data_IF_519816217778
#
_entry.id   IF_519816217778
#
_cell.length_a   1.000
_cell.length_b   1.000
_cell.length_c   1.000
_cell.angle_alpha   90.00
_cell.angle_beta   90.00
_cell.angle_gamma   90.00
#
_symmetry.space_group_name_H-M   'P 1'
#
loop_
_entity.id
_entity.type
_entity.pdbx_description
1 polymer ?
#
# COMPACT_ATOMS: atom_id res chain seq x y z
N UNK A 1 -22.78 14.39 10.05
CA UNK A 1 -23.61 14.14 11.85
C UNK A 1 -24.13 13.01 12.22
N UNK A 2 -23.85 12.69 13.41
CA UNK A 2 -24.71 11.86 13.81
C UNK A 2 -25.56 12.01 15.09
N UNK A 3 -26.48 11.68 15.00
CA UNK A 3 -27.79 12.15 16.35
C UNK A 3 -27.97 9.87 16.64
N UNK A 4 -28.69 9.90 17.78
CA UNK A 4 -29.15 8.87 18.26
C UNK A 4 -29.64 7.80 16.99
N UNK A 5 -30.70 8.46 16.01
CA UNK A 5 -31.51 7.77 15.35
C UNK A 5 -30.86 7.99 13.82
N UNK A 6 -29.94 8.80 13.15
CA UNK A 6 -29.64 9.47 12.18
C UNK A 6 -28.14 9.48 11.64
N UNK A 7 -27.61 8.76 10.59
CA UNK A 7 -26.16 9.31 10.30
C UNK A 7 -26.23 9.98 8.92
N UNK A 8 -25.80 10.94 8.72
CA UNK A 8 -25.68 11.73 7.71
C UNK A 8 -24.19 12.14 7.06
N UNK A 9 -23.37 11.20 6.40
CA UNK A 9 -21.75 11.93 5.31
C UNK A 9 -22.22 12.86 4.18
N UNK A 10 -21.45 13.67 4.15
CA UNK A 10 -20.74 14.42 3.07
C UNK A 10 -19.35 13.76 2.57
N UNK A 11 -19.40 13.67 1.16
CA UNK A 11 -18.44 12.90 0.63
C UNK A 11 -17.59 13.81 -0.52
N UNK A 12 -16.78 14.92 -0.29
CA UNK A 12 -16.84 16.22 -1.19
C UNK A 12 -15.87 15.70 -2.52
N UNK A 13 -15.34 14.62 -2.21
CA UNK A 13 -14.84 13.47 -2.72
C UNK A 13 -14.90 12.98 -3.98
N UNK A 14 -16.31 12.20 -3.75
CA UNK A 14 -16.98 10.87 -4.49
C UNK A 14 -17.15 11.72 -5.20
N UNK A 15 -17.23 11.35 -6.77
CA UNK A 15 -17.50 11.60 -8.13
C UNK A 15 -17.90 10.05 -8.75
N UNK A 16 -18.43 8.85 -7.98
CA UNK A 16 -18.66 8.17 -8.63
C UNK A 16 -17.92 7.03 -9.06
N UNK A 17 -16.63 7.48 -10.13
CA UNK A 17 -15.11 6.98 -10.22
C UNK A 17 -13.80 7.28 -9.36
N UNK A 18 -13.72 8.42 -8.90
CA UNK A 18 -12.44 8.43 -8.29
C UNK A 18 -12.63 7.07 -6.62
N UNK A 19 -11.78 6.47 -6.73
CA UNK A 19 -11.24 5.42 -5.47
C UNK A 19 -10.75 6.21 -4.50
N UNK A 20 -11.32 6.01 -3.21
CA UNK A 20 -10.66 6.21 -1.87
C UNK A 20 -9.60 5.71 -1.88
N UNK A 21 -8.58 6.53 -1.50
CA UNK A 21 -7.51 6.81 -0.92
C UNK A 21 -7.09 6.32 0.33
N UNK A 22 -7.17 5.11 0.69
CA UNK A 22 -7.51 4.85 2.64
C UNK A 22 -6.65 3.62 2.92
N UNK A 23 -5.77 3.86 4.03
CA UNK A 23 -5.06 2.89 4.71
C UNK A 23 -5.38 1.85 5.13
N UNK A 24 -6.86 1.00 4.75
CA UNK A 24 -7.70 0.35 4.87
C UNK A 24 -7.64 -0.86 3.84
N UNK A 25 -7.36 0.05 2.51
CA UNK A 25 -7.05 -0.91 1.42
C UNK A 25 -6.12 -1.95 1.74
N UNK A 26 -4.47 -1.80 2.29
CA UNK A 26 -4.18 -2.60 2.37
C UNK A 26 -4.13 -3.82 3.00
N UNK A 27 -5.25 -3.56 4.29
CA UNK A 27 -5.51 -4.90 4.41
C UNK A 27 -6.05 -6.43 4.67
N UNK A 28 -5.67 -7.33 5.20
CA UNK A 28 -6.06 -8.92 4.85
C UNK A 28 -7.85 -8.69 4.51
N UNK A 29 -8.51 -8.39 5.47
CA UNK A 29 -10.11 -8.14 5.19
C UNK A 29 -10.36 -7.30 4.05
N UNK A 30 -9.79 -6.64 4.01
CA UNK A 30 -10.13 -5.76 2.46
C UNK A 30 -9.58 -6.49 1.08
N UNK A 31 -8.52 -7.06 1.40
CA UNK A 31 -8.48 -8.65 0.24
C UNK A 31 -9.06 -9.63 -0.06
N UNK A 32 -9.86 -10.09 1.42
CA UNK A 32 -10.77 -11.22 1.45
C UNK A 32 -11.85 -10.98 0.68
N UNK A 33 -12.45 -9.17 0.77
CA UNK A 33 -13.61 -8.23 0.64
C UNK A 33 -13.55 -8.45 -1.24
N UNK A 34 -12.74 -7.93 -1.27
CA UNK A 34 -12.43 -8.10 -3.49
C UNK A 34 -12.00 -9.17 -4.05
N UNK A 35 -11.76 -10.35 -2.96
CA UNK A 35 -11.41 -11.72 -3.64
C UNK A 35 -13.06 -12.13 -3.85
N UNK A 36 -13.88 -12.24 -2.46
CA UNK A 36 -15.29 -12.35 -2.58
C UNK A 36 -16.24 -11.70 -3.70
N UNK A 37 -15.88 -10.13 -3.56
CA UNK A 37 -16.92 -9.87 -4.85
C UNK A 37 -16.50 -10.52 -6.14
N UNK A 38 -15.91 -11.11 -6.69
CA UNK A 38 -15.57 -11.75 -7.80
C UNK A 38 -16.81 -12.66 -7.95
N UNK A 39 -17.24 -13.31 -6.96
CA UNK A 39 -18.54 -14.29 -6.70
C UNK A 39 -19.52 -14.10 -5.98
N UNK A 40 -19.77 -13.04 -5.34
CA UNK A 40 -20.53 -12.80 -4.37
C UNK A 40 -21.01 -11.54 -4.82
N UNK A 41 -22.30 -11.12 -5.57
CA UNK A 41 -22.85 -9.54 -6.11
C UNK A 41 -23.26 -8.90 -4.69
N UNK A 42 -23.39 -9.22 -3.55
CA UNK A 42 -23.77 -8.66 -2.42
C UNK A 42 -22.67 -7.62 -1.43
N UNK A 43 -21.35 -9.14 -1.72
CA UNK A 43 -20.43 -8.01 -1.37
C UNK A 43 -19.59 -7.11 -2.29
N UNK A 44 -20.00 -7.70 -3.74
CA UNK A 44 -19.43 -6.90 -4.60
C UNK A 44 -19.74 -5.42 -4.59
N UNK A 45 -21.50 -5.24 -4.46
CA UNK A 45 -21.62 -4.00 -4.28
C UNK A 45 -21.52 -3.18 -3.34
N UNK A 46 -20.84 -3.98 -1.78
CA UNK A 46 -20.38 -3.16 -0.54
C UNK A 46 -18.80 -2.88 -0.93
N UNK A 47 -18.36 -3.73 -2.00
CA UNK A 47 -16.45 -3.43 -2.07
C UNK A 47 -16.95 -2.49 -3.50
N UNK A 48 -17.59 -2.12 -3.97
CA UNK A 48 -18.06 -0.91 -5.13
C UNK A 48 -18.13 0.18 -4.17
N UNK A 49 -19.12 0.28 -3.87
CA UNK A 49 -19.74 1.19 -2.45
C UNK A 49 -18.90 2.08 -1.70
N UNK A 50 -17.91 1.02 -1.10
CA UNK A 50 -16.26 1.10 -0.01
C UNK A 50 -15.08 1.85 -1.30
N UNK A 51 -14.90 1.45 -2.48
CA UNK A 51 -14.05 2.51 -3.15
C UNK A 51 -14.46 3.63 -3.73
N UNK A 52 -15.64 3.71 -4.41
CA UNK A 52 -16.46 5.28 -5.07
C UNK A 52 -17.05 6.27 -4.02
N UNK A 53 -18.03 5.27 -3.05
CA UNK A 53 -18.99 6.05 -2.71
C UNK A 53 -20.24 7.04 -3.20
N UNK A 54 -20.82 7.63 -2.18
CA UNK A 54 -21.71 8.26 -3.12
C UNK A 54 -21.21 9.92 -2.25
N UNK A 55 -21.88 11.01 -3.10
CA UNK A 55 -21.85 12.39 -2.03
C UNK A 55 -22.38 12.53 -1.01
N UNK A 56 -23.66 12.33 -1.44
CA UNK A 56 -24.08 12.25 0.04
C UNK A 56 -25.10 10.63 0.26
N UNK A 57 -24.71 10.78 1.82
CA UNK A 57 -25.62 9.49 2.67
C UNK A 57 -25.84 9.68 3.86
N UNK A 58 -27.55 9.32 3.80
CA UNK A 58 -27.69 9.20 5.09
C UNK A 58 -27.95 7.47 5.37
N UNK A 59 -28.72 6.93 6.70
CA UNK A 59 -28.48 6.19 7.31
C UNK A 59 -30.08 6.24 8.75
N UNK A 60 -30.86 5.44 8.48
CA UNK A 60 -31.35 5.40 9.92
C UNK A 60 -30.37 3.99 10.74
N UNK A 61 -29.63 4.00 11.65
CA UNK A 61 -28.79 3.60 12.16
C UNK A 61 -29.53 3.42 13.65
N UNK A 62 -30.81 3.77 13.95
CA UNK A 62 -31.38 2.48 14.82
C UNK A 62 -32.10 1.29 14.38
N UNK A 63 -32.46 1.51 13.12
CA UNK A 63 -33.17 0.68 12.07
C UNK A 63 -31.96 -0.68 11.50
N UNK A 64 -31.19 0.33 10.56
CA UNK A 64 -30.22 -0.43 10.25
C UNK A 64 -28.67 0.05 10.86
N UNK A 65 -28.24 -0.46 12.04
CA UNK A 65 -26.91 -0.26 12.39
C UNK A 65 -25.74 -0.31 12.03
N UNK A 66 -25.69 -1.39 10.50
CA UNK A 66 -24.32 -1.53 9.53
C UNK A 66 -24.95 -0.49 8.20
N UNK A 67 -25.43 0.28 8.43
CA UNK A 67 -25.57 1.39 7.05
C UNK A 67 -25.46 0.17 5.60
N UNK A 68 -26.56 -0.43 5.52
CA UNK A 68 -26.88 -1.36 4.57
C UNK A 68 -27.66 -0.32 3.65
N UNK A 69 -28.37 0.28 3.63
CA UNK A 69 -29.62 1.14 3.25
C UNK A 69 -29.20 2.42 2.77
N UNK A 70 -28.74 2.66 2.14
CA UNK A 70 -28.67 4.45 1.97
C UNK A 70 -30.37 5.58 1.37
N UNK A 71 -30.44 6.03 2.84
CA UNK A 71 -31.88 6.83 2.55
C UNK A 71 -31.79 8.27 1.66
N UNK A 72 -30.94 8.64 1.55
CA UNK A 72 -30.81 9.98 0.30
C UNK A 72 -31.89 10.36 -0.39
N UNK A 73 -32.24 9.55 -1.02
CA UNK A 73 -33.56 9.92 -1.78
C UNK A 73 -34.92 9.20 -1.24
N UNK A 74 -34.96 8.99 -0.20
CA UNK A 74 -35.80 8.49 0.41
C UNK A 74 -37.23 9.48 0.91
N UNK A 75 -38.26 9.80 -0.03
CA UNK A 75 -39.39 11.12 0.30
C UNK A 75 -39.23 10.79 1.65
N UNK A 76 -39.73 9.58 2.75
CA UNK A 76 -39.89 9.96 4.06
C UNK A 76 -39.18 10.50 4.90
N UNK A 77 -37.57 10.89 4.27
CA UNK A 77 -36.53 10.84 5.55
C UNK A 77 -36.08 12.58 4.92
N UNK A 78 -36.53 13.29 3.95
CA UNK A 78 -36.30 14.39 3.32
C UNK A 78 -36.52 14.99 5.04
N UNK A 79 -37.28 15.51 5.75
CA UNK A 79 -37.52 16.51 6.47
C UNK A 79 -36.20 16.27 7.08
N UNK A 80 -35.94 15.04 8.21
CA UNK A 80 -34.66 14.86 8.62
C UNK A 80 -33.16 15.07 8.23
N UNK A 81 -33.04 15.00 6.35
CA UNK A 81 -32.16 15.13 5.90
C UNK A 81 -31.93 16.68 5.75
N UNK A 82 -33.01 17.48 5.47
CA UNK A 82 -32.60 18.73 5.44
C UNK A 82 -32.04 19.60 6.79
N UNK A 83 -32.63 18.83 8.09
CA UNK A 83 -32.01 19.65 9.67
C UNK A 83 -30.87 19.05 9.82
N UNK A 84 -30.41 17.74 9.45
CA UNK A 84 -28.80 17.00 8.82
C UNK A 84 -27.87 17.97 8.12
N UNK A 85 -28.80 18.13 7.31
CA UNK A 85 -27.60 19.09 5.94
C UNK A 85 -27.23 20.52 6.40
N UNK A 86 -28.55 20.97 7.27
CA UNK A 86 -28.40 22.17 7.90
C UNK A 86 -27.14 22.43 8.96
N UNK A 87 -27.53 21.58 9.95
CA UNK A 87 -26.68 21.18 11.06
C UNK A 87 -25.14 21.24 10.56
N UNK A 88 -25.15 20.47 9.93
CA UNK A 88 -23.64 19.96 9.14
C UNK A 88 -23.33 21.76 8.53
N UNK A 89 -23.74 22.01 7.88
CA UNK A 89 -23.76 23.61 7.31
C UNK A 89 -23.18 24.53 8.20
N UNK A 90 -23.93 25.10 9.33
CA UNK A 90 -23.90 25.55 10.32
C UNK A 90 -22.50 25.25 10.82
N UNK A 91 -22.02 23.87 11.34
CA UNK A 91 -20.63 23.36 12.15
C UNK A 91 -19.50 24.12 11.00
N UNK A 92 -19.80 23.86 9.92
CA UNK A 92 -18.58 23.77 8.80
C UNK A 92 -18.30 25.51 8.56
N UNK A 93 -19.34 26.32 9.01
CA UNK A 93 -19.91 27.47 8.34
C UNK A 93 -18.82 28.28 9.75
N UNK A 94 -18.89 28.08 11.02
CA UNK A 94 -18.85 27.87 12.37
C UNK A 94 -17.00 27.57 12.63
N UNK A 95 -16.64 26.49 12.16
CA UNK A 95 -15.03 26.28 12.09
C UNK A 95 -14.53 26.33 10.50
N UNK A 96 -15.25 27.52 10.16
CA UNK A 96 -14.12 27.74 8.86
C UNK A 96 -13.70 26.73 7.59
N UNK A 97 -14.31 25.65 7.74
CA UNK A 97 -14.46 24.35 6.99
C UNK A 97 -13.88 24.38 5.63
N UNK A 98 -12.82 24.22 4.77
CA UNK A 98 -12.80 24.65 3.52
C UNK A 98 -13.24 23.78 2.52
N UNK A 99 -14.01 22.78 3.07
CA UNK A 99 -14.79 22.29 1.98
C UNK A 99 -16.46 22.92 1.94
N UNK A 100 -16.85 23.84 2.62
CA UNK A 100 -18.48 24.86 3.17
C UNK A 100 -18.71 25.15 1.18
N UNK A 101 -17.77 25.26 0.68
CA UNK A 101 -18.42 25.57 -0.71
C UNK A 101 -18.83 24.47 -1.73
N UNK A 102 -17.84 23.29 -1.77
CA UNK A 102 -18.63 22.22 -2.47
C UNK A 102 -19.63 21.74 -1.58
N UNK A 103 -19.89 21.83 -0.15
CA UNK A 103 -21.18 21.44 0.47
C UNK A 103 -22.54 22.33 -0.30
N UNK A 104 -22.29 23.70 -0.04
CA UNK A 104 -23.23 24.36 -0.33
C UNK A 104 -23.93 23.70 -1.94
N UNK A 105 -22.74 23.83 -3.01
CA UNK A 105 -22.74 23.28 -3.89
C UNK A 105 -22.94 22.21 -4.54
N UNK A 106 -22.99 20.94 -3.50
CA UNK A 106 -23.39 19.60 -3.67
C UNK A 106 -23.59 18.74 -4.56
N UNK A 107 -24.58 19.78 -5.66
CA UNK A 107 -25.56 19.34 -6.52
C UNK A 107 -24.47 19.36 -8.45
N UNK A 108 -23.74 20.76 -7.92
CA UNK A 108 -22.88 20.52 -8.88
C UNK A 108 -21.16 20.28 -8.82
N UNK A 109 -21.36 18.47 -9.65
CA UNK A 109 -20.26 18.16 -9.91
C UNK A 109 -18.66 18.71 -10.67
N UNK A 110 -18.89 20.22 -10.66
CA UNK A 110 -17.43 20.68 -11.36
C UNK A 110 -17.30 21.65 -10.21
N UNK A 111 -17.93 22.10 -9.12
CA UNK A 111 -17.39 22.68 -8.06
C UNK A 111 -16.85 21.98 -7.08
N UNK A 112 -17.68 20.40 -6.85
CA UNK A 112 -16.92 19.18 -6.04
C UNK A 112 -15.70 19.10 -6.61
N UNK A 113 -15.00 18.60 -8.04
CA UNK A 113 -13.75 18.46 -8.53
C UNK A 113 -13.02 19.17 -8.89
N UNK A 114 -13.69 20.50 -8.71
CA UNK A 114 -12.32 21.91 -8.00
C UNK A 114 -12.06 21.89 -7.38
N UNK A 115 -12.59 21.69 -6.08
CA UNK A 115 -12.40 21.42 -4.70
C UNK A 115 -11.37 20.40 -4.46
N UNK A 116 -11.77 19.63 -5.38
CA UNK A 116 -10.43 18.21 -5.03
C UNK A 116 -9.34 18.36 -5.43
N UNK A 117 -9.52 18.84 -6.85
CA UNK A 117 -7.73 19.16 -7.66
C UNK A 117 -7.13 20.47 -6.52
N UNK A 118 -7.95 21.13 -6.30
CA UNK A 118 -7.00 22.49 -5.50
C UNK A 118 -6.41 21.64 -4.21
N UNK A 119 -7.25 21.03 -3.44
CA UNK A 119 -6.70 20.38 -2.12
C UNK A 119 -5.12 19.29 -2.50
N UNK A 120 -5.83 18.42 -3.88
CA UNK A 120 -4.26 17.85 -4.37
C UNK A 120 -3.15 18.72 -5.00
N UNK A 121 -3.95 19.84 -5.61
CA UNK A 121 -2.67 20.47 -5.74
C UNK A 121 -1.63 21.25 -4.45
N UNK A 122 -2.30 21.37 -3.42
CA UNK A 122 -2.12 21.61 -2.14
C UNK A 122 -1.06 20.74 -1.81
N UNK A 123 -1.48 19.62 -1.46
CA UNK A 123 -0.77 18.62 -0.86
C UNK A 123 0.26 18.49 -1.81
N UNK A 124 0.41 18.22 -3.46
CA UNK A 124 1.38 18.12 -3.69
C UNK A 124 2.70 19.10 -3.82
N UNK A 125 2.15 20.40 -3.46
CA UNK A 125 2.88 21.81 -3.36
C UNK A 125 3.54 21.80 -2.01
N UNK A 126 2.57 20.85 -1.02
CA UNK A 126 3.78 20.95 0.42
C UNK A 126 4.49 19.56 0.37
N UNK A 127 4.28 18.52 -0.20
CA UNK A 127 5.14 17.40 -0.65
C UNK A 127 6.46 17.99 -0.82
N UNK A 128 6.55 18.87 -2.99
CA UNK A 128 7.27 19.84 -3.10
C UNK A 128 8.21 20.39 -2.61
N UNK A 129 7.55 20.97 -1.87
CA UNK A 129 8.53 22.17 -0.87
C UNK A 129 8.82 21.80 0.05
N UNK A 130 8.76 20.04 0.55
CA UNK A 130 9.17 19.24 1.62
C UNK A 130 11.02 18.95 0.83
N UNK A 131 10.35 18.35 -0.57
CA UNK A 131 11.77 17.71 -1.43
C UNK A 131 12.59 19.14 -1.40
N UNK A 132 12.18 20.12 -1.41
CA UNK A 132 12.77 21.44 -1.76
C UNK A 132 13.51 22.14 -0.46
N UNK A 133 13.43 21.98 0.34
CA UNK A 133 13.84 22.20 1.48
C UNK A 133 14.88 21.35 2.19
N UNK A 134 14.29 20.05 1.89
CA UNK A 134 15.20 18.69 1.94
C UNK A 134 16.64 18.82 1.14
N UNK A 135 16.15 20.09 -0.60
CA UNK A 135 17.11 19.90 -1.49
C UNK A 135 17.89 21.04 -0.85
N UNK A 136 17.45 22.20 -0.60
CA UNK A 136 18.12 23.95 -0.02
C UNK A 136 18.97 23.31 0.96
N UNK A 137 19.01 22.88 2.11
CA UNK A 137 19.63 22.26 3.13
C UNK A 137 21.24 21.48 2.60
N UNK A 138 21.12 20.88 1.48
CA UNK A 138 22.28 20.20 1.38
C UNK A 138 23.01 20.54 0.38
N UNK A 139 22.82 21.91 0.13
CA UNK A 139 24.02 23.19 -1.46
C UNK A 139 24.76 23.71 -0.72
N UNK A 140 24.99 23.70 0.90
CA UNK A 140 25.94 24.61 1.23
C UNK A 140 27.40 23.46 2.20
N UNK A 141 27.41 22.65 1.71
CA UNK A 141 28.20 21.11 2.03
C UNK A 141 28.82 20.74 0.74
N UNK A 142 28.67 21.06 -0.62
CA UNK A 142 28.73 19.92 -1.50
C UNK A 142 29.86 19.78 -2.37
N UNK A 143 31.35 19.76 -1.80
CA UNK A 143 32.20 18.95 -2.54
C UNK A 143 32.05 17.85 -2.17
N UNK A 144 32.11 17.07 -3.03
CA UNK A 144 31.54 15.01 -3.01
C UNK A 144 30.46 15.09 -2.98
N UNK A 145 29.88 14.44 -3.92
CA UNK A 145 28.72 13.45 -4.02
C UNK A 145 27.83 12.98 -2.87
N UNK A 146 26.74 13.98 -4.13
CA UNK A 146 25.09 13.56 -3.79
C UNK A 146 24.67 12.89 -2.02
N UNK A 147 24.03 13.28 -1.00
CA UNK A 147 23.51 13.27 0.31
C UNK A 147 22.13 12.55 -0.29
N UNK A 148 21.64 11.73 0.33
CA UNK A 148 20.60 11.15 0.97
C UNK A 148 19.80 11.38 1.77
N UNK A 149 19.13 11.86 2.22
CA UNK A 149 18.89 12.84 3.52
C UNK A 149 17.52 11.64 4.32
N UNK A 150 17.57 11.73 5.76
CA UNK A 150 17.85 11.01 7.09
C UNK A 150 16.44 9.45 6.84
N UNK A 151 16.75 8.92 6.81
CA UNK A 151 16.37 7.26 7.68
C UNK A 151 16.51 7.07 9.06
N UNK A 152 16.19 7.12 9.81
CA UNK A 152 16.74 7.31 11.11
C UNK A 152 18.08 6.24 11.68
N UNK A 153 19.11 6.69 11.86
CA UNK A 153 20.05 5.68 12.37
C UNK A 153 20.43 4.73 10.89
N UNK A 154 20.86 5.01 9.85
CA UNK A 154 21.36 3.99 9.29
C UNK A 154 22.40 3.10 9.96
N UNK A 155 21.32 2.09 10.39
CA UNK A 155 22.25 0.81 10.82
C UNK A 155 23.38 0.49 9.16
N UNK A 156 24.45 -0.03 9.41
CA UNK A 156 24.86 -0.58 8.32
C UNK A 156 24.21 -1.67 7.41
N UNK A 157 24.69 -1.79 6.27
CA UNK A 157 24.45 -3.02 5.40
C UNK A 157 24.26 -3.90 5.99
N UNK A 158 23.05 -4.01 6.90
CA UNK A 158 23.14 -5.67 7.75
C UNK A 158 23.31 -6.98 6.72
N UNK A 159 22.58 -6.95 5.90
CA UNK A 159 22.87 -7.86 4.52
C UNK A 159 22.74 -7.71 3.27
N UNK A 160 23.37 -7.84 2.43
CA UNK A 160 23.52 -8.11 0.93
C UNK A 160 23.71 -9.12 0.28
N UNK A 161 22.71 -9.27 -0.91
CA UNK A 161 22.64 -10.29 -1.72
C UNK A 161 23.75 -9.99 -3.16
N UNK A 162 24.30 -11.14 -3.29
CA UNK A 162 24.89 -11.95 -4.34
C UNK A 162 24.38 -13.18 -5.17
N UNK A 163 23.77 -12.93 -6.27
CA UNK A 163 23.40 -13.62 -7.43
C UNK A 163 24.21 -14.04 -8.49
N UNK A 164 23.97 -15.52 -9.26
CA UNK A 164 24.39 -15.23 -10.46
C UNK A 164 23.42 -14.70 -11.51
N UNK A 165 24.56 -14.31 -12.72
CA UNK A 165 23.63 -13.75 -14.04
C UNK A 165 22.39 -13.96 -14.53
N UNK A 166 22.27 -15.27 -14.39
CA UNK A 166 21.17 -16.43 -15.14
C UNK A 166 21.35 -17.43 -14.31
N UNK A 167 20.23 -17.87 -14.55
CA UNK A 167 20.10 -19.00 -13.73
C UNK A 167 18.69 -20.06 -14.96
N UNK A 168 18.73 -21.05 -14.89
CA UNK A 168 17.80 -22.51 -15.94
C UNK A 168 16.41 -22.89 -14.80
N UNK A 169 15.86 -23.23 -15.53
CA UNK A 169 14.71 -24.14 -14.78
C UNK A 169 15.20 -25.38 -14.39
N UNK A 170 14.54 -25.93 -13.36
CA UNK A 170 14.94 -27.39 -12.80
C UNK A 170 16.14 -27.33 -12.43
N UNK A 171 17.16 -26.44 -12.02
CA UNK A 171 18.41 -26.39 -11.54
C UNK A 171 18.53 -25.50 -10.63
N UNK A 172 19.04 -25.98 -9.22
CA UNK A 172 19.43 -25.13 -8.30
C UNK A 172 20.49 -24.17 -8.29
N UNK A 173 20.03 -22.82 -7.69
CA UNK A 173 20.54 -21.20 -7.96
C UNK A 173 20.88 -20.91 -6.38
N UNK A 174 22.25 -20.29 -6.47
CA UNK A 174 22.83 -20.03 -5.09
C UNK A 174 23.09 -18.87 -4.41
N UNK A 175 22.21 -18.49 -3.42
CA UNK A 175 21.85 -16.93 -3.22
C UNK A 175 23.08 -16.79 -2.19
N UNK A 176 24.38 -16.37 -2.24
CA UNK A 176 25.55 -15.91 -1.61
C UNK A 176 24.76 -14.42 -0.42
N UNK A 177 24.82 -14.86 0.69
CA UNK A 177 24.15 -13.65 1.71
C UNK A 177 25.36 -13.21 2.42
N UNK A 178 26.10 -11.90 2.32
CA UNK A 178 26.97 -11.37 3.45
C UNK A 178 25.73 -10.46 4.13
N UNK A 179 26.20 -10.87 5.47
CA UNK A 179 25.80 -9.99 6.70
C UNK A 179 26.83 -9.54 7.67
N UNK A 180 26.63 -8.22 8.16
CA UNK A 180 27.71 -7.30 9.00
C UNK A 180 26.39 -7.23 9.61
N UNK A 181 26.04 -7.91 11.01
CA UNK A 181 25.91 -7.95 12.60
C UNK A 181 26.17 -7.17 13.49
N UNK A 182 26.02 -6.27 14.02
CA UNK A 182 27.15 -5.64 15.21
C UNK A 182 26.84 -6.83 16.26
N UNK A 183 27.32 -7.09 17.34
CA UNK A 183 27.41 -7.64 18.58
C UNK A 183 26.53 -7.25 19.92
N UNK A 184 26.31 -5.95 19.43
CA UNK A 184 24.58 -6.00 20.40
C UNK A 184 23.16 -6.77 19.90
N UNK A 185 23.64 -6.62 18.40
CA UNK A 185 22.14 -7.33 18.16
C UNK A 185 22.38 -8.75 18.31
N UNK A 186 23.15 -9.36 18.72
CA UNK A 186 22.93 -10.74 18.76
C UNK A 186 22.78 -11.68 17.89
N UNK A 187 22.15 -12.99 18.18
CA UNK A 187 21.46 -14.13 17.12
C UNK A 187 20.57 -13.40 16.45
N UNK A 188 20.22 -13.01 14.82
CA UNK A 188 19.22 -12.83 14.04
C UNK A 188 18.66 -14.05 13.19
N UNK A 189 17.22 -13.81 12.32
CA UNK A 189 16.88 -14.72 11.62
C UNK A 189 16.97 -14.38 10.46
N UNK A 190 17.79 -14.48 9.70
CA UNK A 190 18.07 -14.28 8.18
C UNK A 190 17.47 -15.02 7.57
N UNK A 191 15.98 -14.56 6.91
CA UNK A 191 14.95 -15.25 5.78
C UNK A 191 15.37 -14.63 4.39
N UNK A 192 15.51 -15.84 3.49
CA UNK A 192 15.89 -15.67 2.23
C UNK A 192 14.47 -16.18 1.79
N UNK A 193 13.93 -15.52 0.48
CA UNK A 193 12.89 -15.84 -0.33
C UNK A 193 13.09 -16.21 -2.08
N UNK A 194 12.88 -17.23 -2.51
CA UNK A 194 12.71 -17.26 -3.78
C UNK A 194 11.29 -16.96 -4.20
N UNK A 195 11.13 -16.15 -5.09
CA UNK A 195 10.00 -15.48 -6.00
C UNK A 195 9.73 -15.99 -7.35
N UNK A 196 8.80 -16.04 -7.92
CA UNK A 196 8.08 -15.99 -9.08
C UNK A 196 7.24 -14.81 -9.89
N UNK A 197 6.68 -14.60 -11.06
CA UNK A 197 6.18 -13.87 -10.98
C UNK A 197 6.07 -12.14 -10.82
N UNK A 198 4.99 -12.05 -11.24
CA UNK A 198 5.00 -10.31 -11.82
C UNK A 198 4.71 -9.93 -10.31
N UNK A 199 3.52 -10.74 -9.47
CA UNK A 199 3.33 -10.79 -8.36
C UNK A 199 4.22 -11.20 -6.84
N UNK A 200 5.03 -11.45 -7.48
CA UNK A 200 6.03 -11.60 -6.15
C UNK A 200 5.84 -13.07 -5.60
N UNK A 201 4.91 -13.82 -6.40
CA UNK A 201 4.57 -15.59 -5.76
C UNK A 201 5.81 -15.87 -4.85
N UNK A 202 5.78 -16.54 -3.80
CA UNK A 202 6.88 -17.04 -3.11
C UNK A 202 6.77 -18.65 -3.59
N UNK A 203 7.81 -19.06 -3.93
CA UNK A 203 8.58 -20.45 -4.84
C UNK A 203 8.71 -21.29 -3.17
N UNK A 204 9.87 -20.64 -2.53
CA UNK A 204 10.72 -21.12 -0.94
C UNK A 204 10.95 -20.26 -0.18
N UNK A 205 11.29 -20.54 1.14
CA UNK A 205 12.24 -19.82 2.12
C UNK A 205 12.95 -20.62 2.48
N UNK A 206 14.09 -20.00 3.04
CA UNK A 206 15.19 -20.45 3.81
C UNK A 206 15.83 -20.14 4.96
N UNK A 207 15.52 -20.46 5.94
CA UNK A 207 15.54 -19.36 7.42
C UNK A 207 17.16 -19.98 8.34
N UNK A 208 17.92 -19.02 8.32
CA UNK A 208 18.72 -19.69 9.21
C UNK A 208 19.35 -18.30 10.11
N UNK A 209 20.03 -19.15 10.96
CA UNK A 209 20.90 -18.09 12.46
C UNK A 209 21.69 -17.53 11.97
N UNK A 210 21.82 -16.04 12.24
CA UNK A 210 23.15 -15.47 11.67
C UNK A 210 23.32 -14.37 12.88
N UNK A 211 24.83 -14.26 13.23
CA UNK A 211 25.31 -13.84 14.08
C UNK A 211 26.93 -12.92 13.35
N UNK A 212 27.45 -11.53 13.92
CA UNK A 212 28.24 -11.04 13.94
C UNK A 212 28.36 -10.83 12.63
N UNK A 213 29.61 -10.59 11.28
CA UNK A 213 30.14 -10.57 10.14
C UNK A 213 30.08 -11.84 9.51
N UNK A 214 29.72 -12.24 8.19
CA UNK A 214 29.93 -13.94 7.91
C UNK A 214 29.33 -13.71 6.36
N UNK A 215 29.54 -14.73 5.73
CA UNK A 215 28.61 -15.00 5.03
C UNK A 215 27.96 -16.39 4.43
N UNK A 216 26.71 -16.44 4.33
CA UNK A 216 25.54 -17.68 3.77
C UNK A 216 25.74 -17.75 2.42
N UNK A 217 25.87 -19.21 2.39
CA UNK A 217 25.07 -19.61 0.91
C UNK A 217 24.14 -20.32 1.17
N UNK A 218 22.98 -20.36 0.84
CA UNK A 218 21.69 -21.02 0.47
C UNK A 218 21.20 -21.40 -1.00
N UNK A 219 21.01 -22.39 -1.04
CA UNK A 219 21.09 -23.31 -2.25
C UNK A 219 18.93 -23.63 -2.37
N UNK A 220 18.84 -22.85 -3.40
CA UNK A 220 17.11 -23.18 -3.72
C UNK A 220 17.18 -23.81 -5.12
N UNK A 221 15.79 -24.75 -5.05
CA UNK A 221 15.45 -25.22 -6.46
C UNK A 221 14.38 -24.48 -7.51
N UNK A 222 15.21 -24.32 -8.32
CA UNK A 222 13.98 -23.65 -9.47
C UNK A 222 13.35 -24.41 -9.87
N UNK A 223 11.80 -24.07 -9.55
CA UNK A 223 10.86 -25.55 -10.61
C UNK A 223 10.94 -25.37 -11.96
N UNK A 224 10.93 -26.46 -12.47
CA UNK A 224 10.90 -26.96 -14.01
C UNK A 224 9.84 -26.32 -14.87
N UNK A 225 8.95 -25.94 -13.95
CA UNK A 225 7.85 -24.78 -14.68
C UNK A 225 8.23 -23.40 -14.27
N UNK A 226 8.35 -22.10 -14.60
CA UNK A 226 7.76 -21.01 -13.95
C UNK A 226 7.34 -20.21 -15.11
N UNK A 227 6.08 -19.68 -14.84
CA UNK A 227 5.15 -19.21 -16.17
C UNK A 227 5.65 -17.83 -15.89
N UNK A 228 6.38 -17.00 -15.63
CA UNK A 228 6.92 -15.85 -15.39
C UNK A 228 7.85 -15.61 -16.57
N UNK A 229 8.86 -16.72 -16.50
CA UNK A 229 10.38 -16.93 -17.46
C UNK A 229 11.54 -16.10 -16.57
N UNK A 230 11.12 -16.15 -15.10
CA UNK A 230 12.27 -14.81 -14.10
C UNK A 230 11.89 -15.71 -13.11
N UNK A 231 12.84 -15.53 -12.06
CA UNK A 231 12.74 -15.58 -10.65
C UNK A 231 13.19 -14.39 -10.13
N UNK A 232 13.00 -14.21 -8.94
CA UNK A 232 13.72 -12.83 -7.79
C UNK A 232 14.20 -13.16 -6.53
N UNK A 233 14.83 -13.16 -5.91
CA UNK A 233 15.54 -13.10 -4.41
C UNK A 233 14.52 -11.99 -3.48
N UNK A 234 14.27 -12.36 -2.24
CA UNK A 234 13.97 -11.74 -1.04
C UNK A 234 14.75 -12.00 0.22
N UNK A 235 15.26 -11.01 0.63
CA UNK A 235 16.72 -11.46 1.94
C UNK A 235 15.96 -10.11 2.86
N UNK A 236 15.66 -10.25 3.82
CA UNK A 236 15.37 -10.03 5.40
C UNK A 236 16.21 -10.74 7.14
N UNK A 237 16.52 -9.43 7.88
CA UNK A 237 17.00 -9.86 9.40
C UNK A 237 16.39 -9.25 9.78
N UNK A 238 15.80 -10.45 10.81
CA UNK A 238 14.70 -9.92 12.24
C UNK A 238 13.65 -11.15 12.09
N UNK A 239 13.17 -10.83 13.23
CA UNK A 239 12.44 -11.90 14.02
C UNK A 239 11.01 -12.47 13.27
N UNK A 240 10.51 -11.42 12.65
CA UNK A 240 9.59 -11.65 11.66
C UNK A 240 9.54 -10.29 10.42
N UNK A 241 9.19 -10.84 9.05
CA UNK A 241 9.07 -9.79 8.82
C UNK A 241 8.04 -8.06 8.86
N UNK A 242 7.36 -8.30 9.81
CA UNK A 242 7.37 -6.42 10.41
C UNK A 242 8.23 -6.16 10.87
N UNK A 243 8.74 -7.03 11.50
CA UNK A 243 10.05 -6.18 12.95
C UNK A 243 11.23 -6.64 11.89
N UNK A 244 11.07 -6.68 10.46
CA UNK A 244 12.92 -6.69 10.50
C UNK A 244 13.59 -5.85 10.47
N UNK A 245 15.14 -6.04 10.35
CA UNK A 245 16.19 -4.91 10.99
C UNK A 245 16.63 -4.44 9.52
N UNK A 246 16.57 -5.25 8.29
CA UNK A 246 16.95 -4.94 7.02
C UNK A 246 15.68 -5.61 6.27
N UNK A 247 15.55 -5.49 4.84
CA UNK A 247 14.82 -6.33 3.55
C UNK A 247 15.56 -5.42 2.55
N UNK A 248 15.83 -6.34 1.85
CA UNK A 248 16.27 -6.35 0.25
C UNK A 248 15.59 -7.43 -0.79
N UNK A 249 15.60 -7.18 -1.68
CA UNK A 249 14.93 -7.54 -2.85
C UNK A 249 15.85 -7.26 -4.04
N UNK A 250 16.07 -8.86 -4.82
CA UNK A 250 17.16 -8.58 -5.49
C UNK A 250 16.61 -8.45 -7.16
N UNK A 251 17.03 -7.68 -8.40
CA UNK A 251 16.51 -7.76 -9.94
C UNK A 251 16.03 -9.17 -9.87
N UNK A 252 14.97 -8.91 -11.44
CA UNK A 252 14.89 -10.16 -12.11
C UNK A 252 15.77 -10.97 -12.51
N UNK A 253 16.03 -12.22 -12.25
CA UNK A 253 16.51 -13.49 -12.74
C UNK A 253 16.62 -14.13 -14.28
N UNK A 254 16.02 -13.39 -15.37
CA UNK A 254 16.09 -14.25 -16.40
C UNK A 254 16.69 -15.55 -16.67
N UNK A 255 15.33 -16.89 -16.78
CA UNK A 255 15.43 -17.93 -16.85
C UNK A 255 15.23 -18.25 -18.17
N UNK A 256 17.03 -19.32 -18.70
CA UNK A 256 17.08 -19.82 -19.77
C UNK A 256 16.58 -21.37 -20.08
N UNK A 257 16.53 -21.43 -21.22
CA UNK A 257 16.05 -22.80 -21.30
C UNK A 257 16.97 -24.00 -21.47
N UNK A 258 16.72 -25.22 -20.45
CA UNK A 258 17.90 -26.15 -20.40
C UNK A 258 17.83 -26.76 -21.72
N UNK A 259 19.04 -26.54 -22.45
CA UNK A 259 19.27 -27.46 -23.80
C UNK A 259 19.30 -28.69 -23.37
N UNK A 260 18.06 -29.22 -23.31
CA UNK A 260 18.56 -31.09 -23.44
C UNK A 260 19.21 -31.39 -24.63
N UNK A 261 20.59 -31.75 -24.51
CA UNK A 261 21.17 -32.80 -24.69
C UNK A 261 21.05 -34.03 -25.21
N UNK A 262 20.47 -34.09 -26.51
CA UNK A 262 20.12 -35.71 -27.13
C UNK A 262 21.19 -36.90 -26.72
N UNK A 263 21.06 -37.75 -25.89
CA UNK A 263 21.96 -38.61 -25.66
C UNK A 263 22.12 -39.33 -26.78
N UNK A 264 23.39 -39.45 -27.24
CA UNK A 264 23.98 -40.50 -28.67
C UNK A 264 23.50 -41.91 -28.15
#
# INVERSE_FOLDING_TARGET
VQTARYLYLFNPWSNGERVMATATSGTSTYRRMAELAKSDQGIAYRHELYQHRVVEELFDVERDPDCLVNLIESPDHQAALQELRATLEQWMVDTNDHALTAFRERDNPEVREAYVLEKEREAAERRGGKRKKAGKNANDDAAATKPNRPRGKQQPDLISISLPDKTAVGRTIIAKITHQLSDDLGEQQLHVTLKQGKQGARISRQVVKVTGTGEVKLTFDVPEEVPSGYVSFAAFVGEEFQKNLQHIQSEPIPLVESVRTPAQ
#
